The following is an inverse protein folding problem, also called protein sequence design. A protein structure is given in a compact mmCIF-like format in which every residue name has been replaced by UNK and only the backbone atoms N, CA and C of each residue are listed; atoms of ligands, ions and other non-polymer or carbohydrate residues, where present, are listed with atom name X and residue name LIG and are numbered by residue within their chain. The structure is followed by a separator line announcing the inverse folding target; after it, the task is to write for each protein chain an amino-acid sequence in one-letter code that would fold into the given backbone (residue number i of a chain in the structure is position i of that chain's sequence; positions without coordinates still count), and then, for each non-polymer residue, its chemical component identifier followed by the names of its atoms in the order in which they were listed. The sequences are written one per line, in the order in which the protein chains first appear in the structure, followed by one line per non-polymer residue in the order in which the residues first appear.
data_IF_589508353185
#
_entry.id   IF_589508353185
#
_cell.length_a   1.000
_cell.length_b   1.000
_cell.length_c   1.000
_cell.angle_alpha   90.00
_cell.angle_beta   90.00
_cell.angle_gamma   90.00
#
_symmetry.space_group_name_H-M   'P 1'
#
loop_
_entity.id
_entity.type
_entity.pdbx_description
1 polymer ?
#
# COMPACT_ATOMS: atom_id res chain seq x y z
N UNK A 1 27.73 -1.82 -6.47
CA UNK A 1 26.81 -0.79 -6.57
C UNK A 1 26.07 -0.12 -5.25
N UNK A 2 26.77 0.95 -4.88
CA UNK A 2 25.93 1.72 -3.62
C UNK A 2 25.06 2.37 -3.91
N UNK A 3 23.89 2.29 -3.40
CA UNK A 3 22.57 3.02 -3.35
C UNK A 3 22.77 3.74 -2.02
N UNK A 4 22.45 5.25 -2.27
CA UNK A 4 21.94 6.00 -1.17
C UNK A 4 21.25 5.32 -0.12
N UNK A 5 19.69 5.08 -0.33
CA UNK A 5 18.86 4.53 -0.21
C UNK A 5 18.94 3.40 0.48
N UNK A 6 20.19 2.26 0.72
CA UNK A 6 20.52 1.31 1.19
C UNK A 6 20.46 1.42 2.59
N UNK A 7 21.51 1.63 2.96
CA UNK A 7 22.07 1.93 4.53
C UNK A 7 20.74 1.87 5.23
N UNK A 8 19.74 2.90 4.85
CA UNK A 8 18.56 3.03 5.73
C UNK A 8 17.51 1.97 5.62
N UNK A 9 17.14 1.44 4.40
CA UNK A 9 16.20 0.57 3.43
C UNK A 9 16.92 -0.80 5.29
N UNK A 10 18.10 -1.18 5.01
CA UNK A 10 18.66 -2.28 6.17
C UNK A 10 18.58 -1.55 7.51
N UNK A 11 18.75 -0.73 7.79
CA UNK A 11 18.41 -0.67 9.38
C UNK A 11 16.75 -0.64 9.89
N UNK A 12 16.06 -0.32 8.77
CA UNK A 12 14.62 -0.59 9.07
C UNK A 12 14.75 -2.40 9.22
N UNK A 13 14.80 -3.03 7.95
CA UNK A 13 14.79 -4.31 8.09
C UNK A 13 15.37 -4.85 9.41
N UNK A 14 16.73 -4.79 9.51
CA UNK A 14 17.49 -4.96 10.82
C UNK A 14 16.47 -4.97 11.96
N UNK A 15 15.92 -3.78 12.26
CA UNK A 15 15.18 -3.79 13.26
C UNK A 15 13.67 -4.11 13.49
N UNK A 16 13.34 -4.56 12.45
CA UNK A 16 11.77 -5.06 12.01
C UNK A 16 11.99 -6.43 11.96
N UNK A 17 13.26 -7.29 11.59
CA UNK A 17 13.76 -8.51 11.86
C UNK A 17 13.91 -8.55 13.58
N UNK A 18 14.67 -7.88 14.11
CA UNK A 18 14.90 -8.30 15.80
C UNK A 18 13.44 -8.19 16.38
N UNK A 19 12.64 -7.49 15.97
CA UNK A 19 11.51 -7.56 16.57
C UNK A 19 10.30 -8.59 15.99
N UNK A 20 10.73 -9.76 14.87
CA UNK A 20 9.82 -10.20 14.43
C UNK A 20 10.61 -11.54 13.39
N UNK A 21 11.02 -12.28 14.45
CA UNK A 21 11.71 -13.72 14.08
C UNK A 21 11.17 -14.80 12.72
N UNK A 22 10.28 -14.31 12.61
CA UNK A 22 9.34 -14.96 11.38
C UNK A 22 10.00 -14.10 9.92
N UNK A 23 10.11 -12.36 10.00
CA UNK A 23 10.26 -11.99 8.88
C UNK A 23 11.37 -11.93 8.92
N UNK A 24 11.79 -12.16 7.35
CA UNK A 24 13.41 -12.63 6.92
C UNK A 24 13.30 -11.54 5.31
N UNK A 25 14.77 -11.18 5.25
CA UNK A 25 15.14 -10.12 4.27
C UNK A 25 16.55 -10.33 3.78
N UNK A 26 16.49 -9.69 2.21
CA UNK A 26 17.74 -9.74 1.76
C UNK A 26 17.99 -8.59 0.87
N UNK A 27 19.34 -8.48 0.03
CA UNK A 27 19.28 -7.96 -0.73
C UNK A 27 19.49 -8.73 -2.38
N UNK A 28 18.64 -8.25 -2.95
CA UNK A 28 18.84 -8.57 -4.27
C UNK A 28 19.22 -7.86 -5.53
N UNK A 29 20.26 -8.06 -6.02
CA UNK A 29 20.97 -7.51 -7.89
C UNK A 29 19.64 -7.90 -8.54
N UNK A 30 19.31 -6.94 -8.96
CA UNK A 30 18.30 -7.00 -10.25
C UNK A 30 18.48 -7.39 -11.48
N UNK A 31 19.70 -7.02 -11.86
CA UNK A 31 20.73 -6.93 -13.40
C UNK A 31 21.75 -8.51 -13.21
N UNK A 32 21.85 -8.82 -12.10
CA UNK A 32 22.41 -9.91 -11.36
C UNK A 32 21.05 -11.36 -11.29
N UNK A 33 20.34 -10.92 -11.08
CA UNK A 33 18.82 -11.94 -11.12
C UNK A 33 18.25 -11.63 -11.28
N UNK A 34 17.96 -11.83 -13.01
CA UNK A 34 17.03 -11.30 -13.97
C UNK A 34 16.30 -11.73 -13.68
N UNK A 35 15.92 -13.46 -13.70
CA UNK A 35 14.68 -13.99 -13.41
C UNK A 35 13.81 -13.66 -12.42
N UNK A 36 14.73 -13.57 -10.96
CA UNK A 36 13.85 -13.27 -9.95
C UNK A 36 13.31 -11.50 -9.76
N UNK A 37 14.23 -10.58 -10.57
CA UNK A 37 13.41 -9.43 -10.99
C UNK A 37 12.16 -9.33 -11.65
N UNK A 38 12.10 -10.16 -12.92
CA UNK A 38 11.00 -10.88 -13.52
C UNK A 38 9.64 -10.89 -12.85
N UNK A 39 9.95 -12.03 -11.96
CA UNK A 39 8.97 -12.74 -11.28
C UNK A 39 8.24 -11.51 -10.85
N UNK A 40 9.20 -10.71 -9.83
CA UNK A 40 8.70 -9.88 -8.64
C UNK A 40 8.06 -8.14 -9.43
N UNK A 41 8.60 -8.34 -10.89
CA UNK A 41 8.19 -7.16 -11.57
C UNK A 41 9.05 -5.68 -11.29
N UNK A 42 10.29 -5.97 -11.06
CA UNK A 42 10.83 -5.15 -10.41
C UNK A 42 11.93 -4.53 -11.48
N UNK A 43 11.76 -3.72 -12.38
CA UNK A 43 12.13 -2.62 -13.27
C UNK A 43 13.33 -1.97 -13.03
N UNK A 44 13.24 -1.04 -11.91
CA UNK A 44 14.11 -0.20 -11.35
C UNK A 44 14.71 -0.78 -9.76
N UNK A 45 16.28 -0.03 -10.05
CA UNK A 45 16.76 -0.46 -8.58
C UNK A 45 16.46 0.86 -7.12
N UNK A 46 16.52 0.36 -6.16
CA UNK A 46 15.93 1.01 -5.10
C UNK A 46 14.21 0.23 -5.26
N UNK A 47 13.78 -0.84 -5.74
CA UNK A 47 12.86 -1.46 -5.43
C UNK A 47 12.76 -2.40 -3.83
N UNK A 48 11.42 -2.16 -2.81
CA UNK A 48 11.77 -2.63 -1.89
C UNK A 48 9.92 -3.59 -2.44
N UNK A 49 10.41 -5.45 -2.19
CA UNK A 49 9.32 -6.09 -2.68
C UNK A 49 9.01 -6.58 -0.72
N UNK A 50 8.09 -7.07 -0.57
CA UNK A 50 7.51 -7.80 0.20
C UNK A 50 6.53 -8.32 0.31
N UNK A 51 6.46 -9.76 0.91
CA UNK A 51 5.89 -10.73 0.47
C UNK A 51 5.56 -12.02 1.23
N UNK A 52 4.04 -12.48 1.94
CA UNK A 52 3.42 -13.21 2.53
C UNK A 52 2.73 -14.25 2.48
N UNK A 53 2.31 -15.27 2.34
CA UNK A 53 1.86 -16.73 1.85
C UNK A 53 0.97 -15.83 0.43
N UNK A 54 1.61 -15.87 -0.37
CA UNK A 54 1.13 -15.26 -1.85
C UNK A 54 0.73 -13.60 -2.09
N UNK A 55 0.86 -12.99 -0.99
CA UNK A 55 0.45 -11.55 -1.40
C UNK A 55 1.75 -10.96 -1.16
N UNK A 56 1.77 -9.81 -2.32
CA UNK A 56 3.04 -9.15 -2.58
C UNK A 56 2.68 -7.63 -2.54
N UNK A 57 3.38 -6.74 -1.85
CA UNK A 57 3.61 -5.61 -1.96
C UNK A 57 5.00 -4.78 -2.49
N UNK A 58 5.04 -3.90 -2.96
CA UNK A 58 5.87 -3.50 -3.91
C UNK A 58 6.17 -1.60 -3.76
N UNK A 59 7.10 -1.12 -3.57
CA UNK A 59 7.49 0.13 -3.21
C UNK A 59 8.79 0.54 -4.19
N UNK A 60 8.79 1.51 -4.82
CA UNK A 60 9.23 1.65 -5.85
C UNK A 60 10.05 2.97 -5.96
N UNK A 61 10.94 3.63 -6.32
CA UNK A 61 11.65 4.81 -6.54
C UNK A 61 12.52 5.23 -5.10
N UNK A 62 12.98 4.21 -4.40
CA UNK A 62 13.61 3.73 -3.03
C UNK A 62 14.79 4.41 -3.30
N UNK A 63 15.19 4.42 -4.44
CA UNK A 63 16.89 4.36 -4.71
C UNK A 63 17.63 5.57 -3.83
N UNK A 64 17.17 6.81 -3.76
CA UNK A 64 17.63 8.09 -3.11
C UNK A 64 17.90 7.95 -1.85
N UNK A 65 16.33 7.83 -1.50
CA UNK A 65 16.31 7.82 0.49
C UNK A 65 15.74 6.61 1.04
N UNK A 66 16.05 5.72 0.31
CA UNK A 66 15.17 4.36 1.33
C UNK A 66 13.91 4.40 1.39
N UNK A 67 13.27 3.37 2.10
CA UNK A 67 11.63 3.54 2.48
C UNK A 67 11.85 4.66 3.80
N UNK A 68 10.55 5.01 3.99
CA UNK A 68 10.34 5.22 5.50
C UNK A 68 9.10 4.15 6.22
N UNK A 69 9.63 4.62 7.46
CA UNK A 69 9.16 3.27 8.24
C UNK A 69 7.42 2.66 7.85
N UNK A 70 6.60 4.27 8.33
CA UNK A 70 5.24 4.18 7.48
C UNK A 70 4.98 3.33 6.51
N UNK A 71 6.40 3.69 5.52
CA UNK A 71 6.06 2.54 4.27
C UNK A 71 5.80 1.43 4.00
N UNK A 72 7.12 0.50 4.90
CA UNK A 72 7.53 -0.81 5.77
C UNK A 72 6.19 -1.20 5.79
N UNK A 73 5.98 -0.23 7.16
CA UNK A 73 4.52 -1.01 7.84
C UNK A 73 3.29 -1.27 6.77
N UNK A 74 3.19 -0.04 5.83
CA UNK A 74 2.30 -0.47 5.80
C UNK A 74 2.23 -1.25 4.44
N UNK A 75 3.10 -1.56 3.83
CA UNK A 75 3.56 -2.69 3.08
C UNK A 75 3.50 -4.18 3.67
N UNK A 76 3.88 -4.44 4.81
CA UNK A 76 3.77 -5.22 5.99
C UNK A 76 2.09 -5.78 6.37
N UNK A 77 1.75 -4.84 6.56
CA UNK A 77 0.19 -4.79 6.93
C UNK A 77 -0.33 -5.79 5.67
N UNK A 78 -0.41 -4.94 4.30
CA UNK A 78 -1.08 -5.06 3.17
C UNK A 78 -1.13 -6.81 2.81
N UNK A 79 0.36 -7.52 3.31
CA UNK A 79 0.95 -8.66 3.16
C UNK A 79 0.44 -9.86 4.18
N UNK A 80 0.44 -9.63 5.28
CA UNK A 80 0.04 -10.23 6.55
C UNK A 80 -1.55 -10.30 6.67
N UNK A 81 -2.02 -9.35 6.89
CA UNK A 81 -3.24 -9.24 7.28
C UNK A 81 -4.47 -10.42 6.73
N UNK A 82 -4.99 -10.99 6.91
CA UNK A 82 -6.06 -12.21 6.92
C UNK A 82 -6.79 -11.28 6.22
N UNK A 83 -7.63 -10.51 6.73
CA UNK A 83 -8.57 -9.47 6.38
C UNK A 83 -8.75 -8.53 5.52
N UNK A 84 -8.75 -8.06 4.33
CA UNK A 84 -9.17 -6.37 3.54
C UNK A 84 -9.65 -5.59 4.52
N UNK A 85 -9.20 -4.58 5.36
CA UNK A 85 -10.21 -3.37 5.33
C UNK A 85 -10.85 -2.63 4.58
N UNK A 86 -11.80 -2.75 4.16
CA UNK A 86 -12.63 -2.05 3.19
C UNK A 86 -13.35 -0.84 3.59
N UNK A 87 -12.93 0.89 3.36
CA UNK A 87 -13.48 1.83 3.38
C UNK A 87 -14.32 2.13 1.95
N UNK A 88 -15.86 1.97 2.57
CA UNK A 88 -16.76 2.03 1.51
C UNK A 88 -17.17 3.81 1.26
N UNK A 89 -16.80 4.51 0.59
CA UNK A 89 -17.67 5.85 0.37
C UNK A 89 -18.70 6.32 -0.30
N UNK A 90 -19.89 6.42 0.46
CA UNK A 90 -21.53 6.76 0.00
C UNK A 90 -20.76 7.80 -1.33
N UNK A 91 -22.02 7.67 -2.09
CA UNK A 91 -22.28 8.60 -3.31
C UNK A 91 -23.41 8.32 -4.16
N UNK A 92 -23.99 9.38 -4.53
CA UNK A 92 -25.37 9.35 -5.38
C UNK A 92 -26.81 10.17 -4.80
N UNK A 93 -26.52 10.82 -3.82
CA UNK A 93 -27.46 11.80 -3.07
C UNK A 93 -26.96 12.88 -3.03
N UNK A 94 -26.11 13.40 -3.45
CA UNK A 94 -25.51 14.94 -3.52
C UNK A 94 -23.88 14.97 -2.85
N UNK A 95 -23.49 13.36 -2.36
CA UNK A 95 -22.21 13.97 -1.82
C UNK A 95 -21.19 14.12 -2.81
N UNK A 96 -19.81 13.98 -2.15
CA UNK A 96 -18.70 14.29 -2.94
C UNK A 96 -18.04 13.47 -3.54
N UNK A 97 -17.70 13.77 -4.82
CA UNK A 97 -17.09 12.61 -5.72
C UNK A 97 -15.82 12.30 -5.10
N UNK A 98 -15.47 11.08 -5.00
CA UNK A 98 -14.23 10.23 -4.60
C UNK A 98 -13.14 10.89 -5.90
N UNK A 99 -13.52 10.47 -6.84
CA UNK A 99 -12.54 10.62 -7.82
C UNK A 99 -12.13 12.18 -8.37
N UNK A 100 -12.85 12.97 -7.64
CA UNK A 100 -12.50 14.65 -8.09
C UNK A 100 -11.55 14.77 -7.47
N UNK A 101 -10.69 15.58 -8.15
CA UNK A 101 -8.91 15.98 -7.65
C UNK A 101 -9.14 17.13 -7.56
N UNK A 102 -10.18 17.60 -7.58
CA UNK A 102 -10.40 19.52 -7.26
C UNK A 102 -10.38 19.61 -5.87
N UNK A 103 -10.06 20.94 -5.33
CA UNK A 103 -10.13 20.94 -4.24
C UNK A 103 -11.07 20.80 -3.04
N UNK A 104 -12.42 20.81 -4.21
CA UNK A 104 -14.07 20.25 -3.24
C UNK A 104 -13.93 18.31 -3.26
N UNK A 105 -13.21 17.59 -3.89
CA UNK A 105 -13.56 16.23 -4.15
C UNK A 105 -12.70 15.64 -2.92
N UNK A 106 -13.23 14.10 -3.20
CA UNK A 106 -12.17 13.66 -2.15
C UNK A 106 -11.20 12.54 -2.78
N UNK A 107 -10.29 12.46 -3.63
CA UNK A 107 -9.10 12.16 -4.16
C UNK A 107 -8.23 11.98 -3.06
N UNK A 108 -7.96 12.88 -2.64
CA UNK A 108 -6.29 13.42 -1.71
C UNK A 108 -6.44 12.19 -0.43
N UNK A 109 -8.29 11.98 -0.19
CA UNK A 109 -8.68 11.19 1.20
C UNK A 109 -8.64 9.81 0.74
N UNK A 110 -9.04 9.43 -0.81
CA UNK A 110 -8.89 8.22 -0.81
C UNK A 110 -7.56 7.67 -1.17
N UNK A 111 -6.95 8.18 -1.45
CA UNK A 111 -5.19 8.01 -1.96
C UNK A 111 -4.86 8.14 -0.06
N UNK A 112 -4.79 8.95 0.93
CA UNK A 112 -4.65 8.32 2.02
C UNK A 112 -4.91 7.25 2.61
N UNK A 113 -6.42 6.67 2.51
CA UNK A 113 -7.20 5.32 2.79
C UNK A 113 -6.29 4.14 2.66
N UNK A 114 -6.11 4.21 1.08
CA UNK A 114 -5.33 3.32 0.42
C UNK A 114 -3.90 2.96 0.88
N UNK A 115 -2.72 4.40 1.29
CA UNK A 115 -1.73 4.12 1.55
C UNK A 115 -1.67 3.44 3.56
N UNK A 116 -2.61 4.24 3.88
CA UNK A 116 -2.83 3.41 5.31
C UNK A 116 -3.22 1.85 5.10
N UNK A 117 -3.33 1.34 4.26
CA UNK A 117 -4.12 -0.36 3.42
C UNK A 117 -5.59 -0.68 3.84
N UNK A 118 -6.57 0.27 3.31
CA UNK A 118 -7.10 0.30 3.04
C UNK A 118 -7.75 0.31 1.72
N UNK A 119 -8.54 -1.20 1.14
CA UNK A 119 -9.57 -1.14 0.02
C UNK A 119 -10.29 -0.17 -0.10
N UNK A 120 -10.67 1.35 -0.66
CA UNK A 120 -11.20 2.08 -1.17
C UNK A 120 -12.36 1.69 -2.09
N UNK A 121 -13.34 1.30 -1.60
CA UNK A 121 -15.09 1.21 -2.82
C UNK A 121 -15.77 2.61 -2.76
N UNK A 122 -16.45 2.66 -3.60
CA UNK A 122 -17.66 3.21 -4.27
C UNK A 122 -18.59 2.26 -3.86
N UNK A 123 -19.77 3.06 -2.80
CA UNK A 123 -20.84 2.51 -2.08
C UNK A 123 -22.23 3.69 -2.69
N UNK A 124 -22.87 2.89 -3.56
CA UNK A 124 -24.45 3.77 -4.06
C UNK A 124 -25.20 3.15 -3.49
N UNK A 125 -26.14 3.05 -2.13
CA UNK A 125 -27.00 2.85 -1.47
C UNK A 125 -28.09 2.12 -2.62
N UNK A 126 -28.67 3.14 -3.30
CA UNK A 126 -30.27 2.64 -3.90
C UNK A 126 -29.81 1.52 -4.77
N UNK A 127 -28.42 0.89 -5.45
CA UNK A 127 -27.50 -0.01 -6.33
C UNK A 127 -26.81 -1.24 -5.41
N UNK A 128 -26.70 -1.40 -4.33
CA UNK A 128 -26.23 -2.10 -2.94
C UNK A 128 -27.02 -2.23 -1.64
N UNK A 129 -27.99 -2.67 -1.50
CA UNK A 129 -29.00 -3.14 -0.75
C UNK A 129 -28.33 -3.91 0.20
N UNK A 130 -27.63 -4.94 0.37
CA UNK A 130 -26.70 -5.29 1.50
C UNK A 130 -25.39 -4.53 1.56
N UNK A 131 -24.91 -5.37 2.61
CA UNK A 131 -23.14 -5.02 3.09
C UNK A 131 -22.30 -5.37 2.30
N UNK A 132 -21.76 -4.30 1.73
CA UNK A 132 -20.18 -5.02 0.43
C UNK A 132 -19.23 -5.18 1.33
N UNK A 133 -19.71 -5.87 2.30
CA UNK A 133 -17.89 -6.08 3.48
C UNK A 133 -17.25 -4.93 3.88
N UNK A 134 -17.57 -3.36 4.27
CA UNK A 134 -17.48 -2.32 4.42
C UNK A 134 -16.86 -2.69 5.74
N UNK A 135 -15.47 -2.42 6.22
CA UNK A 135 -15.43 -2.44 7.75
C UNK A 135 -15.53 -0.97 8.28
N UNK A 136 -15.88 0.14 7.08
CA UNK A 136 -15.46 1.58 8.02
C UNK A 136 -16.39 1.76 6.33
N UNK A 137 -17.61 2.89 7.03
CA UNK A 137 -18.17 3.68 5.99
C UNK A 137 -17.96 5.12 5.96
N UNK A 138 -17.69 5.85 5.02
CA UNK A 138 -17.34 7.15 4.71
C UNK A 138 -18.91 7.67 3.94
N UNK A 139 -19.40 8.85 4.88
CA UNK A 139 -20.39 9.36 3.74
C UNK A 139 -20.08 10.90 4.44
N UNK A 140 -19.81 11.23 3.32
CA UNK A 140 -19.14 13.04 3.06
C UNK A 140 -20.63 13.84 2.45
N UNK A 141 -20.90 13.98 3.82
CA UNK A 141 -22.39 15.35 3.73
C UNK A 141 -22.14 16.03 2.43
N UNK A 142 -23.18 16.70 2.16
CA UNK A 142 -23.45 17.10 0.50
C UNK A 142 -23.08 18.35 1.00
N UNK A 143 -22.76 18.94 -0.59
CA UNK A 143 -22.39 20.04 -0.95
C UNK A 143 -23.61 21.14 -0.83
#
# INVERSE_FOLDING_TARGET
DDHPGRPKAQGLLEAYAYCAPTLRWELVDPVREVTRARHYRVTEQGTLVVESDGRLARLDGLADLGPSEEQLTNALIRVTRVERRRACVVEGHGEKSWEDTSAKGLWAFQRALGEEGYEVSRLVPLAHPRDAGCSVLVIAAPT
#
